data_IF_745387323294
#
_entry.id   IF_745387323294
#
_cell.length_a   1.000
_cell.length_b   1.000
_cell.length_c   1.000
_cell.angle_alpha   90.00
_cell.angle_beta   90.00
_cell.angle_gamma   90.00
#
_symmetry.space_group_name_H-M   'P 1'
#
loop_
_entity.id
_entity.type
_entity.pdbx_description
1 polymer ?
#
# COMPACT_ATOMS: atom_id res chain seq x y z
N UNK A 1 -7.01 -20.53 -3.95
CA UNK A 1 -6.85 -19.52 -4.53
C UNK A 1 -6.85 -18.47 -3.53
N UNK A 2 -6.45 -17.28 -3.41
CA UNK A 2 -6.82 -16.75 -2.48
C UNK A 2 -7.66 -15.27 -3.02
N UNK A 3 -8.38 -14.66 -2.48
CA UNK A 3 -9.27 -13.52 -3.29
C UNK A 3 -8.48 -12.20 -3.17
N UNK A 4 -7.82 -12.12 -2.16
CA UNK A 4 -6.51 -10.84 -1.88
C UNK A 4 -5.56 -11.38 -0.40
N UNK A 5 -4.51 -9.77 -1.35
CA UNK A 5 -3.20 -9.93 -0.55
C UNK A 5 -3.00 -8.87 -0.15
N UNK A 6 -2.51 -8.56 1.35
CA UNK A 6 -1.98 -7.35 1.81
C UNK A 6 -1.03 -6.69 1.93
N UNK A 7 -0.19 -6.18 1.46
CA UNK A 7 1.27 -5.90 1.41
C UNK A 7 1.15 -4.60 1.95
N UNK A 8 1.63 -4.74 2.86
CA UNK A 8 1.94 -2.89 3.89
C UNK A 8 3.52 -2.91 4.23
N UNK A 9 3.51 -2.11 3.53
CA UNK A 9 4.58 -0.99 3.62
C UNK A 9 5.19 0.31 4.43
N UNK A 10 6.38 0.27 5.27
CA UNK A 10 6.87 1.26 5.99
C UNK A 10 7.47 2.33 5.15
N UNK A 11 7.77 1.71 3.69
CA UNK A 11 8.87 3.07 3.03
C UNK A 11 8.10 2.95 1.94
N UNK A 12 7.54 4.55 0.79
CA UNK A 12 7.14 4.40 -0.53
C UNK A 12 7.86 4.56 -1.30
N UNK A 13 9.45 4.21 -0.97
CA UNK A 13 10.24 4.26 -2.13
C UNK A 13 10.47 2.70 -1.72
N UNK A 14 9.91 1.71 -2.42
CA UNK A 14 10.60 -0.03 -2.65
C UNK A 14 10.93 -0.05 -3.85
N UNK A 15 12.07 -1.15 -3.89
CA UNK A 15 12.56 -2.81 -4.64
C UNK A 15 10.85 -2.75 -5.57
N UNK A 16 10.35 -2.60 -6.71
CA UNK A 16 9.19 -3.47 -7.32
C UNK A 16 9.37 -4.99 -7.14
N UNK A 17 10.31 -5.21 -7.57
CA UNK A 17 10.98 -6.50 -8.02
C UNK A 17 10.47 -7.68 -6.81
N UNK A 18 10.28 -7.27 -5.43
CA UNK A 18 9.95 -8.25 -4.30
C UNK A 18 8.04 -8.38 -4.69
N UNK A 19 7.74 -7.19 -4.60
CA UNK A 19 6.14 -6.98 -5.23
C UNK A 19 5.47 -8.09 -6.37
N UNK A 20 6.14 -7.97 -7.21
CA UNK A 20 6.19 -8.58 -8.79
C UNK A 20 6.12 -9.64 -8.66
N UNK A 21 7.42 -10.19 -8.15
CA UNK A 21 7.75 -11.62 -7.40
C UNK A 21 6.83 -12.18 -6.49
N UNK A 22 5.92 -11.49 -5.97
CA UNK A 22 5.26 -12.00 -5.05
C UNK A 22 3.83 -12.19 -5.70
N UNK A 23 3.29 -11.34 -6.41
CA UNK A 23 2.09 -11.03 -7.46
C UNK A 23 2.41 -12.35 -8.80
N UNK A 24 3.18 -12.14 -9.07
CA UNK A 24 3.47 -13.43 -10.29
C UNK A 24 3.02 -14.95 -9.44
N UNK A 25 3.93 -15.25 -8.49
CA UNK A 25 3.87 -16.80 -7.91
C UNK A 25 2.61 -17.08 -7.00
N UNK A 26 1.81 -16.18 -6.74
CA UNK A 26 0.91 -16.69 -5.87
C UNK A 26 -0.57 -16.13 -6.50
N UNK A 27 -1.51 -17.30 -6.79
CA UNK A 27 -3.09 -17.17 -7.03
C UNK A 27 -3.52 -16.20 -6.53
N UNK A 28 -3.46 -14.70 -6.73
CA UNK A 28 -4.31 -13.82 -6.24
C UNK A 28 -5.13 -13.07 -7.01
N UNK A 29 -6.14 -12.77 -6.61
CA UNK A 29 -7.35 -12.09 -7.62
C UNK A 29 -6.97 -10.22 -7.38
N UNK A 30 -6.86 -10.15 -6.18
CA UNK A 30 -6.52 -8.46 -5.83
C UNK A 30 -4.95 -8.11 -5.19
N UNK A 31 -4.35 -7.02 -5.23
CA UNK A 31 -3.41 -7.17 -4.14
C UNK A 31 -3.74 -5.57 -3.76
N UNK A 32 -3.82 -5.34 -1.99
CA UNK A 32 -3.87 -3.90 -1.21
C UNK A 32 -2.33 -3.77 -0.84
N UNK A 33 -1.79 -2.69 -1.65
CA UNK A 33 -0.46 -2.18 -0.88
C UNK A 33 -0.72 -0.57 -0.34
N UNK A 34 -0.76 -1.67 1.06
CA UNK A 34 -1.04 -0.25 2.14
C UNK A 34 0.13 0.49 2.66
N UNK A 35 0.37 1.91 3.24
CA UNK A 35 0.97 2.31 3.57
C UNK A 35 0.45 3.15 4.94
N UNK A 36 0.67 3.35 5.99
CA UNK A 36 0.60 4.03 7.56
C UNK A 36 1.16 5.37 7.31
N UNK A 37 0.96 6.51 7.18
CA UNK A 37 1.10 7.53 7.43
C UNK A 37 1.31 7.89 8.85
N UNK A 38 2.22 7.50 9.97
CA UNK A 38 1.94 7.99 11.25
C UNK A 38 1.90 9.09 11.65
N UNK A 39 0.92 9.46 12.55
CA UNK A 39 1.10 10.78 13.10
C UNK A 39 0.55 10.28 15.20
N UNK A 40 1.48 11.19 15.59
CA UNK A 40 2.12 10.86 16.86
C UNK A 40 2.17 11.91 17.44
N UNK A 41 1.08 13.32 17.15
CA UNK A 41 0.97 14.45 17.23
C UNK A 41 -0.14 15.71 16.41
N UNK A 42 -0.72 16.27 17.23
CA UNK A 42 -1.77 17.00 16.37
C UNK A 42 -1.55 18.20 15.73
N UNK A 43 -0.94 17.73 14.71
CA UNK A 43 -0.25 18.80 13.48
C UNK A 43 -0.70 18.23 12.00
N UNK A 44 -1.96 18.72 11.78
CA UNK A 44 -3.00 18.25 10.63
C UNK A 44 -2.50 19.04 9.84
N UNK A 45 -1.27 19.85 9.66
CA UNK A 45 -1.16 20.57 8.16
C UNK A 45 0.11 19.67 7.87
N UNK A 46 0.92 19.23 8.65
CA UNK A 46 2.24 17.96 8.13
C UNK A 46 1.58 16.83 7.72
N UNK A 47 0.51 15.82 8.81
CA UNK A 47 -0.15 15.27 8.16
C UNK A 47 -1.21 15.44 7.11
N UNK A 48 -1.66 15.91 6.70
CA UNK A 48 -1.91 16.02 4.88
C UNK A 48 -1.16 16.52 4.18
N UNK A 49 -0.08 16.88 3.97
CA UNK A 49 1.13 16.80 3.52
C UNK A 49 2.02 15.88 3.22
N UNK A 50 2.14 14.84 4.52
CA UNK A 50 2.48 14.04 4.79
C UNK A 50 1.59 12.30 4.08
N UNK A 51 0.55 12.54 3.84
CA UNK A 51 -0.50 11.83 3.57
C UNK A 51 -0.68 11.81 1.87
N UNK A 52 -0.50 13.48 1.28
CA UNK A 52 -0.79 13.52 0.18
C UNK A 52 0.43 13.00 -0.38
N UNK A 53 1.86 12.88 0.13
CA UNK A 53 3.15 13.01 -0.72
C UNK A 53 2.62 11.00 -0.46
N UNK A 54 2.26 10.48 0.83
CA UNK A 54 2.32 9.48 0.31
C UNK A 54 1.34 8.32 -0.35
N UNK A 55 0.43 9.08 -0.86
CA UNK A 55 -0.76 8.78 -2.31
C UNK A 55 -0.05 8.97 -3.39
N UNK A 56 0.70 10.26 -3.56
CA UNK A 56 1.58 10.00 -5.02
C UNK A 56 2.76 9.29 -5.07
N UNK A 57 3.52 9.17 -3.82
CA UNK A 57 4.23 7.95 -4.15
C UNK A 57 3.99 6.46 -4.15
N UNK A 58 3.00 5.84 -3.68
CA UNK A 58 2.09 4.71 -3.58
C UNK A 58 1.57 4.55 -5.30
N UNK A 59 1.26 5.63 -5.82
CA UNK A 59 0.18 5.83 -7.28
C UNK A 59 1.45 5.71 -8.36
N UNK A 60 2.85 5.96 -8.04
CA UNK A 60 3.70 5.96 -8.93
C UNK A 60 3.99 3.93 -8.70
N UNK A 61 4.27 3.87 -7.65
CA UNK A 61 5.02 2.53 -7.25
C UNK A 61 3.77 1.59 -7.86
N UNK A 62 2.76 1.92 -8.00
CA UNK A 62 1.38 1.04 -8.27
C UNK A 62 0.98 0.99 -9.93
N UNK A 63 2.02 2.08 -10.74
CA UNK A 63 2.14 2.37 -11.89
C UNK A 63 3.61 1.61 -12.88
N UNK A 64 4.40 1.57 -12.06
CA UNK A 64 5.69 0.80 -12.29
C UNK A 64 5.34 -0.64 -11.82
N UNK A 65 4.65 -1.13 -11.41
CA UNK A 65 4.28 -2.16 -11.19
C UNK A 65 3.52 -3.23 -12.22
N UNK A 66 2.04 -2.33 -12.44
CA UNK A 66 0.79 -2.62 -13.27
C UNK A 66 1.68 -3.28 -14.46
N UNK A 67 2.57 -2.71 -15.16
CA UNK A 67 3.04 -3.74 -16.72
C UNK A 67 3.74 -4.92 -16.40
N UNK A 68 3.78 -5.15 -14.97
CA UNK A 68 4.70 -6.42 -15.39
C UNK A 68 4.10 -7.76 -14.07
N UNK A 69 2.11 -7.37 -13.96
CA UNK A 69 1.65 -8.03 -13.47
C UNK A 69 0.21 -7.77 -13.64
N UNK A 70 -0.85 -8.72 -14.43
CA UNK A 70 -2.18 -8.87 -14.44
C UNK A 70 -3.39 -8.56 -13.55
N UNK A 71 -2.15 -8.62 -11.90
CA UNK A 71 -2.88 -8.50 -10.88
C UNK A 71 -3.50 -7.03 -10.34
N UNK A 72 -5.00 -6.48 -10.52
CA UNK A 72 -4.98 -5.52 -10.09
C UNK A 72 -4.81 -5.35 -8.60
N UNK A 73 -3.92 -4.16 -8.67
CA UNK A 73 -3.36 -3.50 -7.31
C UNK A 73 -4.17 -2.18 -6.96
N UNK A 74 -4.66 -1.88 -5.88
CA UNK A 74 -5.28 -0.78 -5.06
C UNK A 74 -4.39 -0.36 -3.86
N UNK A 75 -3.67 0.73 -4.12
CA UNK A 75 -3.15 1.52 -2.83
C UNK A 75 -3.94 1.78 -2.19
N UNK A 76 -3.82 1.87 -0.74
CA UNK A 76 -4.80 2.56 0.42
C UNK A 76 -3.19 3.18 1.53
N UNK A 77 -3.36 4.58 1.06
CA UNK A 77 -3.28 5.63 2.22
C UNK A 77 -3.51 5.77 3.61
N UNK A 78 -3.64 5.81 5.12
CA UNK A 78 -4.15 5.99 6.07
C UNK A 78 -3.45 6.60 6.77
N UNK A 79 -3.75 7.49 7.66
CA UNK A 79 -3.31 8.07 8.82
C UNK A 79 -3.86 7.52 10.15
N UNK A 80 -2.55 7.54 10.94
CA UNK A 80 -2.83 6.59 12.30
C UNK A 80 -2.40 5.53 12.75
N UNK A 81 -2.16 4.49 13.64
CA UNK A 81 -1.63 3.48 13.92
C UNK A 81 -1.53 2.57 13.31
N UNK A 82 -0.11 1.86 12.79
CA UNK A 82 -0.11 0.87 11.40
C UNK A 82 -1.04 -0.15 11.67
N UNK A 83 -0.76 -1.03 13.14
CA UNK A 83 -1.73 -1.99 12.99
C UNK A 83 -3.12 -2.42 13.29
N UNK A 84 -3.61 -0.94 13.73
CA UNK A 84 -5.32 -0.73 13.36
C UNK A 84 -5.85 -0.49 11.96
N UNK A 85 -4.68 -0.04 10.91
CA UNK A 85 -4.99 0.50 9.44
C UNK A 85 -5.08 -1.19 8.89
N UNK A 86 -4.19 -1.69 9.10
CA UNK A 86 -3.70 -3.03 8.42
C UNK A 86 -4.64 -4.09 8.87
N UNK A 87 -5.48 -4.01 10.02
CA UNK A 87 -6.50 -4.88 10.71
C UNK A 87 -7.78 -4.64 9.88
N UNK A 88 -7.61 -3.37 9.47
CA UNK A 88 -9.40 -2.99 9.21
C UNK A 88 -8.62 -2.98 7.50
N UNK A 89 -8.13 -3.00 6.71
CA UNK A 89 -8.35 -3.47 5.82
C UNK A 89 -8.36 -4.74 5.40
N UNK A 90 -7.95 -5.09 6.04
CA UNK A 90 -7.90 -7.06 6.19
C UNK A 90 -9.75 -7.28 6.46
N UNK A 91 -10.88 -6.31 7.07
CA UNK A 91 -11.72 -6.29 7.26
C UNK A 91 -12.79 -5.87 6.17
N UNK A 92 -12.33 -5.12 5.47
CA UNK A 92 -13.09 -4.70 3.92
C UNK A 92 -12.93 -5.44 3.10
#
# INVERSE_FOLDING_TARGET
MLQRIIVASSRIRADVEPLVGLLQNLPVQQAYLVHCVESVLPWPSRDQAALSRARTEMQRWVEEVRPQTAVPIEPIVRLGIPAQQLIQVAQE
#
